data_IF_166594917409
#
_entry.id   IF_166594917409
#
_cell.length_a   1.000
_cell.length_b   1.000
_cell.length_c   1.000
_cell.angle_alpha   90.00
_cell.angle_beta   90.00
_cell.angle_gamma   90.00
#
_symmetry.space_group_name_H-M   'P 1'
#
loop_
_entity.id
_entity.type
_entity.pdbx_description
1 polymer ?
#
# COMPACT_ATOMS: atom_id res chain seq x y z
N UNK A 1 -24.05 -18.51 -2.49
CA UNK A 1 -22.73 -18.93 -1.31
C UNK A 1 -22.45 -18.03 -0.45
N UNK A 2 -22.13 -18.73 0.81
CA UNK A 2 -22.47 -17.64 2.28
C UNK A 2 -21.52 -16.94 2.59
N UNK A 3 -20.93 -16.20 2.39
CA UNK A 3 -19.16 -15.37 2.92
C UNK A 3 -19.18 -15.33 4.35
N UNK A 4 -18.57 -16.11 5.35
CA UNK A 4 -18.08 -15.42 6.28
C UNK A 4 -16.77 -15.04 6.79
N UNK A 5 -16.51 -13.73 7.54
CA UNK A 5 -15.94 -13.26 7.74
C UNK A 5 -14.54 -14.31 7.65
N UNK A 6 -14.71 -15.65 8.54
CA UNK A 6 -13.24 -16.44 8.73
C UNK A 6 -13.04 -17.22 7.64
N UNK A 7 -13.62 -16.93 6.34
CA UNK A 7 -12.99 -16.80 5.15
C UNK A 7 -12.05 -16.22 4.65
N UNK A 8 -11.74 -15.07 4.70
CA UNK A 8 -10.83 -13.94 4.73
C UNK A 8 -9.28 -13.85 5.71
N UNK A 9 -8.82 -13.82 4.53
CA UNK A 9 -7.69 -13.88 5.05
C UNK A 9 -7.20 -12.62 6.14
N UNK A 10 -6.64 -13.00 6.93
CA UNK A 10 -6.33 -12.04 8.40
C UNK A 10 -5.40 -10.89 8.42
N UNK A 11 -4.39 -11.13 7.30
CA UNK A 11 -3.59 -10.14 7.41
C UNK A 11 -4.26 -9.40 5.80
N UNK A 12 -4.82 -9.57 4.80
CA UNK A 12 -5.56 -8.69 3.91
C UNK A 12 -6.39 -8.04 4.75
N UNK A 13 -7.68 -8.18 5.95
CA UNK A 13 -8.12 -7.21 6.34
C UNK A 13 -7.81 -6.62 7.32
N UNK A 14 -6.25 -6.90 8.15
CA UNK A 14 -6.13 -5.86 8.74
C UNK A 14 -4.86 -4.84 7.83
N UNK A 15 -4.52 -5.48 6.90
CA UNK A 15 -3.85 -4.32 5.96
C UNK A 15 -4.95 -3.36 5.54
N UNK A 16 -6.01 -4.10 4.80
CA UNK A 16 -6.98 -3.34 4.35
C UNK A 16 -8.00 -2.27 5.43
N UNK A 17 -7.88 -1.91 6.17
CA UNK A 17 -8.28 -1.19 7.64
C UNK A 17 -7.17 -0.49 7.60
N UNK A 18 -5.88 -0.76 7.45
CA UNK A 18 -4.53 0.00 7.60
C UNK A 18 -5.07 1.46 6.82
N UNK A 19 -5.40 0.65 5.16
CA UNK A 19 -5.25 1.77 4.03
C UNK A 19 -6.59 2.32 4.53
N UNK A 20 -7.39 2.00 4.61
CA UNK A 20 -8.37 2.77 4.57
C UNK A 20 -8.60 3.82 5.77
N UNK A 21 -8.15 3.70 7.07
CA UNK A 21 -7.88 4.59 8.00
C UNK A 21 -6.81 5.76 7.57
N UNK A 22 -5.98 5.29 6.58
CA UNK A 22 -5.40 6.55 5.67
C UNK A 22 -5.68 6.92 4.82
N UNK A 23 -6.18 6.42 3.95
CA UNK A 23 -7.22 7.22 2.67
C UNK A 23 -7.53 8.44 2.65
N UNK A 24 -8.77 8.42 3.89
CA UNK A 24 -8.92 9.95 4.03
C UNK A 24 -8.63 10.96 5.00
N UNK A 25 -6.95 10.70 5.16
CA UNK A 25 -6.11 11.55 4.97
C UNK A 25 -5.72 12.35 4.26
N UNK A 26 -5.70 13.84 4.87
CA UNK A 26 -5.38 14.98 3.91
C UNK A 26 -3.84 15.26 3.25
N UNK A 27 -3.85 15.24 1.91
CA UNK A 27 -2.50 14.90 1.07
C UNK A 27 -2.16 16.31 0.81
N UNK A 28 -1.02 16.89 1.31
CA UNK A 28 -0.32 17.91 1.23
C UNK A 28 0.07 18.37 0.12
N UNK A 29 0.94 16.91 -0.73
CA UNK A 29 2.00 16.99 -1.77
C UNK A 29 1.25 17.28 -2.91
N UNK A 30 1.51 18.11 -3.32
CA UNK A 30 1.47 18.29 -4.95
C UNK A 30 1.26 17.36 -5.59
N UNK A 31 0.66 17.18 -7.21
CA UNK A 31 0.22 15.80 -7.76
C UNK A 31 1.58 15.51 -8.66
N UNK A 32 2.87 16.68 -8.67
CA UNK A 32 3.69 15.79 -9.02
C UNK A 32 4.65 15.27 -8.25
N UNK A 33 4.37 15.53 -7.06
CA UNK A 33 4.90 15.10 -6.04
C UNK A 33 4.93 13.88 -5.53
N UNK A 34 3.26 13.74 -5.66
CA UNK A 34 3.04 12.40 -5.49
C UNK A 34 2.67 11.47 -6.57
N UNK A 35 3.24 11.85 -7.88
CA UNK A 35 3.55 11.11 -9.16
C UNK A 35 4.95 10.39 -8.94
N UNK A 36 5.95 11.48 -8.18
CA UNK A 36 7.08 11.34 -8.05
C UNK A 36 7.36 10.42 -6.82
N UNK A 37 6.73 10.29 -5.98
CA UNK A 37 6.56 9.18 -4.69
C UNK A 37 6.47 8.26 -4.57
N UNK A 38 5.05 7.79 -5.80
CA UNK A 38 4.60 6.93 -6.80
C UNK A 38 5.51 5.86 -7.22
N UNK A 39 6.51 6.39 -8.19
CA UNK A 39 6.98 6.39 -9.36
C UNK A 39 8.61 5.73 -8.53
N UNK A 40 8.73 6.78 -7.03
CA UNK A 40 10.21 6.46 -6.45
C UNK A 40 9.63 5.08 -5.88
N UNK A 41 8.32 4.67 -4.85
CA UNK A 41 8.22 3.87 -4.43
C UNK A 41 8.21 2.09 -5.64
N UNK A 42 7.63 2.66 -6.28
CA UNK A 42 7.74 1.38 -6.92
C UNK A 42 8.66 1.15 -7.89
N UNK A 43 9.58 2.06 -8.21
CA UNK A 43 11.00 1.03 -8.41
C UNK A 43 11.61 0.84 -7.73
N UNK A 44 11.50 0.75 -6.48
CA UNK A 44 12.23 0.44 -4.81
C UNK A 44 11.03 -0.97 -4.14
N UNK A 45 10.24 -1.37 -5.37
CA UNK A 45 9.29 -2.25 -4.59
C UNK A 45 10.99 -3.63 -4.54
N UNK A 46 10.43 -4.56 -3.48
CA UNK A 46 10.71 -6.18 -3.35
C UNK A 46 12.52 -5.55 -2.70
N UNK A 47 12.95 -4.32 -2.37
CA UNK A 47 13.79 -4.03 -1.93
C UNK A 47 14.24 -4.45 -0.32
N UNK A 48 15.29 -5.24 0.09
CA UNK A 48 15.22 -5.85 1.43
C UNK A 48 15.55 -4.99 2.44
N UNK A 49 15.90 -3.46 1.96
CA UNK A 49 15.32 -2.81 3.48
C UNK A 49 14.61 -1.98 3.52
N UNK A 50 13.69 -2.39 5.25
CA UNK A 50 12.94 -1.63 5.28
C UNK A 50 11.98 -0.54 4.89
N UNK A 51 11.00 -0.59 5.07
CA UNK A 51 10.13 0.43 4.09
C UNK A 51 9.86 1.88 4.73
N UNK A 52 10.15 2.03 6.15
CA UNK A 52 10.61 3.34 6.95
C UNK A 52 12.10 4.00 6.24
N UNK A 53 13.05 3.57 5.68
CA UNK A 53 14.09 3.51 5.04
C UNK A 53 13.82 4.55 3.56
N UNK A 54 13.02 3.54 3.29
CA UNK A 54 12.68 4.27 1.73
C UNK A 54 11.54 5.46 1.93
N UNK A 55 10.93 4.85 2.98
CA UNK A 55 9.93 6.56 3.24
C UNK A 55 11.17 7.97 3.40
N UNK A 56 12.04 8.04 4.15
CA UNK A 56 12.91 8.85 4.73
C UNK A 56 13.19 9.06 3.35
N UNK A 57 13.84 8.18 2.46
CA UNK A 57 14.87 8.88 1.38
C UNK A 57 13.83 9.26 0.25
N UNK A 58 12.78 8.86 0.27
CA UNK A 58 11.74 9.46 -0.62
C UNK A 58 11.11 10.80 -0.14
N UNK A 59 11.25 10.92 1.05
CA UNK A 59 10.64 12.14 1.60
C UNK A 59 11.82 13.31 1.11
N UNK A 60 12.99 12.99 1.75
CA UNK A 60 14.09 13.80 1.13
C UNK A 60 14.22 14.76 -0.07
N UNK A 61 13.86 13.09 -1.33
CA UNK A 61 13.85 13.34 -2.37
C UNK A 61 12.98 14.43 -3.25
N UNK A 62 11.65 14.37 -2.55
CA UNK A 62 10.68 15.06 -3.08
C UNK A 62 10.45 16.05 -1.81
N UNK A 63 11.38 16.62 -1.33
CA UNK A 63 11.21 17.65 0.19
C UNK A 63 9.86 17.55 0.25
N UNK A 64 9.17 16.47 0.63
CA UNK A 64 8.26 16.33 2.10
C UNK A 64 8.46 15.83 2.99
N UNK A 65 7.37 15.71 4.22
CA UNK A 65 8.05 14.94 5.32
C UNK A 65 7.67 13.66 5.40
N UNK A 66 8.21 12.77 6.08
CA UNK A 66 7.86 11.46 6.37
C UNK A 66 6.31 11.00 6.24
N UNK A 67 5.56 11.72 7.19
CA UNK A 67 4.13 11.98 7.47
C UNK A 67 3.78 12.15 5.97
N UNK A 68 3.55 12.88 4.80
CA UNK A 68 3.32 13.24 3.82
C UNK A 68 3.49 12.08 2.72
N UNK A 69 4.61 11.80 2.52
CA UNK A 69 5.01 10.50 1.87
C UNK A 69 4.47 9.26 2.16
N UNK A 70 4.19 8.78 3.54
CA UNK A 70 3.42 7.88 4.35
C UNK A 70 2.03 8.25 3.69
N UNK A 71 1.36 9.17 3.86
CA UNK A 71 0.03 9.22 3.18
C UNK A 71 -0.31 9.03 2.00
N UNK A 72 0.98 9.61 1.00
CA UNK A 72 0.90 9.21 -0.63
C UNK A 72 0.99 7.61 -1.21
N UNK A 73 2.00 7.09 -0.04
CA UNK A 73 2.48 5.50 -0.42
C UNK A 73 1.24 4.73 0.45
N UNK A 74 0.12 4.71 1.33
CA UNK A 74 -0.88 4.07 2.01
C UNK A 74 -2.21 4.45 0.95
N UNK A 75 -2.32 5.77 0.03
CA UNK A 75 -3.22 6.25 -0.64
C UNK A 75 -2.89 5.62 -2.21
N UNK A 76 -1.87 5.51 -2.47
CA UNK A 76 -1.80 4.71 -3.84
C UNK A 76 -1.63 3.33 -3.85
N UNK A 77 -0.89 2.28 -2.93
CA UNK A 77 -2.03 1.01 -2.57
C UNK A 77 -3.26 1.17 -2.43
N UNK A 78 -3.92 1.67 -1.60
CA UNK A 78 -5.91 1.67 -1.68
C UNK A 78 -6.40 2.15 -3.27
N UNK A 79 -5.69 2.76 -3.72
CA UNK A 79 -6.37 3.22 -5.21
C UNK A 79 -5.78 2.39 -6.28
N UNK A 80 -4.91 1.28 -5.92
CA UNK A 80 -3.78 0.23 -6.67
C UNK A 80 -3.20 1.30 -7.42
N UNK A 81 -2.58 1.73 -7.61
CA UNK A 81 -1.32 2.70 -8.61
C UNK A 81 -0.49 2.25 -7.87
N UNK A 82 -0.16 1.77 -6.60
CA UNK A 82 0.94 0.84 -6.42
C UNK A 82 0.24 -0.68 -5.69
N UNK A 83 0.58 -1.90 -6.88
CA UNK A 83 0.35 -2.93 -6.30
C UNK A 83 1.76 -3.89 -5.41
N UNK A 84 1.21 -3.98 -3.85
CA UNK A 84 2.14 -4.94 -2.89
C UNK A 84 1.11 -5.99 -2.84
N UNK A 85 1.80 -6.87 -1.72
CA UNK A 85 1.24 -8.13 -0.92
C UNK A 85 0.50 -7.57 -0.17
N UNK A 86 -0.50 -7.83 -0.19
CA UNK A 86 -1.58 -7.34 0.53
C UNK A 86 -1.71 -8.68 1.66
N UNK A 87 -1.59 -9.86 1.24
CA UNK A 87 -1.58 -11.13 1.90
C UNK A 87 -0.42 -11.68 3.14
N UNK A 88 0.66 -10.37 2.97
CA UNK A 88 1.45 -10.77 4.31
C UNK A 88 1.56 -9.19 5.06
N UNK A 89 1.96 -9.35 6.09
CA UNK A 89 1.93 -7.88 7.23
C UNK A 89 2.33 -6.21 6.29
N UNK A 90 1.76 -5.68 6.17
CA UNK A 90 2.49 -4.26 5.80
C UNK A 90 2.76 -3.61 6.52
N UNK A 91 4.26 -3.65 7.03
CA UNK A 91 4.73 -3.25 8.25
C UNK A 91 5.89 -2.33 7.86
N UNK A 92 5.81 -0.48 8.57
CA UNK A 92 7.07 -0.15 7.77
C UNK A 92 8.87 -0.53 8.65
N UNK A 93 8.54 -1.44 9.06
CA UNK A 93 9.61 -2.19 9.64
C UNK A 93 10.05 -3.46 8.85
N UNK A 94 9.58 -3.50 8.13
CA UNK A 94 9.68 -4.75 6.98
C UNK A 94 9.70 -4.34 5.55
N UNK A 95 10.20 -4.84 4.54
CA UNK A 95 9.94 -4.93 2.85
C UNK A 95 9.14 -4.25 2.47
N UNK A 96 8.82 -3.53 1.52
CA UNK A 96 7.69 -3.46 0.80
C UNK A 96 7.46 -4.30 -0.28
N UNK A 97 6.91 -5.63 -0.23
CA UNK A 97 6.76 -6.45 -1.21
C UNK A 97 5.95 -6.57 -2.17
N UNK A 98 5.95 -6.69 -3.76
CA UNK A 98 4.89 -6.70 -5.19
C UNK A 98 4.30 -7.03 -4.89
N UNK A 99 2.89 -7.26 -5.44
CA UNK A 99 1.91 -7.89 -5.04
C UNK A 99 1.92 -9.45 -5.93
N UNK A 100 1.70 -10.42 -5.29
CA UNK A 100 1.80 -11.98 -5.56
C UNK A 100 0.98 -12.44 -6.01
N UNK A 101 -0.77 -11.94 -5.50
CA UNK A 101 -1.57 -12.51 -5.33
C UNK A 101 -2.71 -11.45 -5.36
N UNK A 102 -3.83 -10.78 -6.53
CA UNK A 102 -4.41 -10.05 -6.46
C UNK A 102 -5.75 -10.42 -5.89
N UNK A 103 -6.54 -9.95 -4.71
CA UNK A 103 -7.53 -9.87 -4.09
C UNK A 103 -8.48 -10.07 -4.45
N UNK A 104 -8.91 -9.38 -6.06
CA UNK A 104 -10.01 -9.07 -6.28
C UNK A 104 -10.05 -10.48 -7.74
N UNK A 105 -8.91 -11.41 -7.88
CA UNK A 105 -9.13 -12.34 -8.57
C UNK A 105 -9.00 -13.45 -7.84
N UNK A 106 -8.11 -13.23 -6.60
CA UNK A 106 -8.82 -14.51 -5.14
C UNK A 106 -9.85 -14.85 -4.84
N UNK A 107 -10.78 -13.78 -4.89
CA UNK A 107 -12.10 -13.84 -4.61
C UNK A 107 -13.26 -13.36 -5.36
N UNK A 108 -12.53 -13.64 -6.51
CA UNK A 108 -13.52 -12.89 -7.75
C UNK A 108 -14.69 -14.94 -7.79
N UNK A 109 -14.77 -16.07 -7.30
CA UNK A 109 -15.63 -16.92 -7.36
C UNK A 109 -17.07 -16.73 -6.59
N UNK A 110 -16.53 -15.77 -5.56
CA UNK A 110 -17.30 -15.33 -4.44
C UNK A 110 -18.82 -14.35 -4.91
N UNK A 111 -18.09 -14.08 -6.24
CA UNK A 111 -19.39 -12.80 -6.92
C UNK A 111 -19.52 -13.21 -8.62
N UNK A 112 -19.19 -15.05 -8.92
CA UNK A 112 -20.48 -15.57 -9.74
C UNK A 112 -21.31 -16.17 -9.59
N UNK A 113 -22.35 -15.80 -10.35
CA UNK A 113 -23.77 -15.96 -10.20
C UNK A 113 -24.00 -17.16 -10.81
#
# INVERSE_FOLDING_TARGET
MRVTASQLDADLISNLRDLYGWHSREMIASETQRHAVIEMMRERLDDERPAYLLVKETAKATSLSDYDVHVVLYQAIWRRELRIDLFSPLLMTKRLSSEREDPFERYASWFER
#
